data_IF_884333334627
#
_entry.id   IF_884333334627
#
_cell.length_a   1.000
_cell.length_b   1.000
_cell.length_c   1.000
_cell.angle_alpha   90.00
_cell.angle_beta   90.00
_cell.angle_gamma   90.00
#
_symmetry.space_group_name_H-M   'P 1'
#
loop_
_entity.id
_entity.type
_entity.pdbx_description
1 polymer ?
#
# COMPACT_ATOMS: atom_id res chain seq x y z
N UNK A 1 -1.52 -23.55 -8.13
CA UNK A 1 -0.78 -22.43 -7.18
C UNK A 1 0.04 -23.54 -5.94
N UNK A 2 -1.07 -23.99 -4.88
CA UNK A 2 0.08 -24.35 -3.97
C UNK A 2 0.58 -25.76 -4.11
N UNK A 3 -0.23 -26.28 -4.41
CA UNK A 3 -0.15 -28.08 -4.98
C UNK A 3 1.51 -27.97 -6.03
N UNK A 4 1.51 -27.34 -7.09
CA UNK A 4 2.16 -26.84 -7.74
C UNK A 4 3.45 -26.66 -7.52
N UNK A 5 3.00 -25.69 -6.38
CA UNK A 5 5.04 -25.74 -6.04
C UNK A 5 5.71 -26.42 -5.21
N UNK A 6 4.78 -27.14 -4.30
CA UNK A 6 5.32 -28.15 -3.52
C UNK A 6 5.78 -29.46 -4.53
N UNK A 7 5.32 -29.76 -5.68
CA UNK A 7 5.68 -30.61 -6.69
C UNK A 7 7.05 -29.84 -7.18
N UNK A 8 6.99 -28.77 -7.46
CA UNK A 8 8.01 -28.19 -8.37
C UNK A 8 9.55 -28.88 -7.06
N UNK A 9 9.30 -27.96 -5.70
CA UNK A 9 10.03 -28.05 -4.57
C UNK A 9 10.98 -29.38 -4.44
N UNK A 10 9.60 -30.66 -4.71
CA UNK A 10 9.64 -31.95 -4.77
C UNK A 10 11.23 -32.84 -5.99
N UNK A 11 10.60 -32.28 -7.24
CA UNK A 11 11.52 -32.63 -8.39
C UNK A 11 12.74 -31.59 -8.28
N UNK A 12 13.09 -30.32 -7.63
CA UNK A 12 14.39 -29.83 -7.55
C UNK A 12 15.39 -30.62 -6.46
N UNK A 13 14.43 -30.88 -5.40
CA UNK A 13 14.96 -31.74 -4.58
C UNK A 13 15.21 -33.42 -4.63
N UNK A 14 14.58 -33.56 -5.78
CA UNK A 14 15.52 -35.18 -6.50
C UNK A 14 16.18 -35.24 -7.28
N UNK A 15 16.44 -34.07 -7.77
CA UNK A 15 17.56 -33.54 -9.21
C UNK A 15 18.72 -33.27 -8.41
N UNK A 16 19.10 -32.78 -7.19
CA UNK A 16 19.94 -32.21 -5.82
C UNK A 16 20.33 -33.17 -5.86
N UNK A 17 19.39 -34.17 -5.17
CA UNK A 17 19.97 -35.33 -4.37
C UNK A 17 20.68 -36.56 -5.09
N UNK A 18 20.37 -36.97 -6.80
CA UNK A 18 20.62 -37.21 -7.82
C UNK A 18 21.96 -36.72 -8.19
N UNK A 19 22.34 -35.28 -8.03
CA UNK A 19 23.82 -35.01 -8.64
C UNK A 19 24.56 -35.30 -7.26
N UNK A 20 24.11 -35.42 -6.02
CA UNK A 20 25.01 -35.57 -5.23
C UNK A 20 25.50 -37.20 -4.77
N UNK A 21 24.56 -38.09 -5.46
CA UNK A 21 24.90 -39.71 -5.74
C UNK A 21 25.73 -39.84 -6.58
N UNK A 22 26.06 -38.96 -7.58
CA UNK A 22 26.97 -38.92 -8.54
C UNK A 22 26.21 -39.79 -9.91
N UNK A 23 24.90 -39.40 -10.01
CA UNK A 23 23.82 -40.55 -10.63
C UNK A 23 23.46 -39.75 -11.99
N UNK A 24 24.35 -38.09 -12.40
CA UNK A 24 24.46 -37.91 -13.62
C UNK A 24 25.09 -35.83 -13.23
N UNK A 25 25.52 -35.45 -14.64
CA UNK A 25 25.37 -34.25 -15.28
C UNK A 25 26.17 -33.39 -14.60
N UNK A 26 27.41 -32.38 -14.98
CA UNK A 26 28.19 -31.34 -14.70
C UNK A 26 27.29 -30.18 -13.61
N UNK A 27 27.98 -29.41 -12.63
CA UNK A 27 27.27 -28.53 -12.21
C UNK A 27 26.37 -27.57 -12.67
N UNK A 28 26.75 -27.22 -13.88
CA UNK A 28 25.97 -26.12 -14.79
C UNK A 28 24.74 -26.52 -16.08
N UNK A 29 24.91 -28.02 -16.03
CA UNK A 29 23.63 -28.81 -16.34
C UNK A 29 22.68 -28.40 -15.38
N UNK A 30 23.18 -29.01 -14.28
CA UNK A 30 22.24 -29.32 -12.74
C UNK A 30 21.63 -27.87 -12.36
N UNK A 31 22.53 -27.11 -11.90
CA UNK A 31 21.80 -25.58 -12.09
C UNK A 31 20.89 -24.88 -13.40
N UNK A 32 20.93 -25.26 -14.41
CA UNK A 32 20.45 -24.98 -15.44
C UNK A 32 19.03 -25.68 -15.61
N UNK A 33 18.43 -27.10 -15.06
CA UNK A 33 17.46 -27.93 -14.94
C UNK A 33 16.93 -27.38 -13.91
N UNK A 34 17.72 -27.10 -12.78
CA UNK A 34 16.93 -26.79 -10.90
C UNK A 34 16.14 -24.91 -11.65
N UNK A 35 16.85 -24.58 -12.21
CA UNK A 35 16.23 -23.15 -12.30
C UNK A 35 15.24 -23.31 -13.61
N UNK A 36 15.31 -23.60 -14.26
CA UNK A 36 14.49 -23.71 -15.01
C UNK A 36 13.01 -24.62 -14.72
N UNK A 37 13.21 -25.57 -13.55
CA UNK A 37 11.76 -25.87 -12.81
C UNK A 37 11.55 -24.87 -11.84
N UNK A 38 12.15 -24.26 -11.20
CA UNK A 38 11.46 -22.77 -10.44
C UNK A 38 11.01 -22.11 -11.29
N UNK A 39 11.65 -21.68 -12.49
CA UNK A 39 10.86 -20.56 -13.35
C UNK A 39 9.62 -21.06 -13.97
N UNK A 40 9.46 -22.09 -14.40
CA UNK A 40 8.36 -22.71 -14.89
C UNK A 40 7.20 -22.54 -13.98
N UNK A 41 7.23 -22.34 -12.67
CA UNK A 41 5.98 -22.02 -11.97
C UNK A 41 5.76 -20.90 -11.08
N UNK A 42 6.98 -19.82 -11.18
CA UNK A 42 6.89 -18.53 -10.74
C UNK A 42 6.31 -17.32 -11.73
N UNK A 43 5.62 -16.99 -11.57
CA UNK A 43 5.11 -15.97 -11.85
C UNK A 43 6.15 -14.93 -12.64
N UNK A 44 6.41 -14.90 -13.83
CA UNK A 44 7.23 -13.55 -14.43
C UNK A 44 7.16 -12.41 -14.40
N UNK A 45 8.10 -11.49 -13.92
CA UNK A 45 8.02 -9.51 -14.06
C UNK A 45 6.56 -9.33 -14.78
N UNK A 46 7.04 -9.53 -15.95
CA UNK A 46 6.03 -9.20 -16.99
C UNK A 46 4.49 -9.96 -16.86
N UNK A 47 4.13 -10.69 -16.28
CA UNK A 47 2.93 -11.49 -15.87
C UNK A 47 2.42 -10.75 -14.60
N UNK A 48 3.31 -10.46 -13.60
CA UNK A 48 2.86 -9.85 -12.76
C UNK A 48 2.32 -8.42 -12.76
N UNK A 49 3.06 -7.38 -13.87
CA UNK A 49 3.05 -6.47 -14.24
C UNK A 49 1.86 -6.06 -14.62
N UNK A 50 1.14 -7.14 -15.71
CA UNK A 50 0.42 -7.44 -16.45
C UNK A 50 -1.10 -7.61 -15.57
N UNK A 51 -0.93 -8.27 -14.85
CA UNK A 51 -1.83 -8.49 -13.53
C UNK A 51 -2.77 -7.22 -12.90
N UNK A 52 -1.43 -6.73 -12.31
CA UNK A 52 -1.58 -5.07 -11.74
C UNK A 52 -2.26 -4.18 -12.69
N UNK A 53 -1.55 -3.82 -13.88
CA UNK A 53 -2.12 -3.36 -15.07
C UNK A 53 -3.98 -3.66 -15.04
N UNK A 54 -4.39 -4.59 -15.13
CA UNK A 54 -5.57 -5.42 -15.29
C UNK A 54 -6.36 -4.47 -14.31
N UNK A 55 -5.97 -4.90 -12.83
CA UNK A 55 -6.82 -4.17 -11.48
C UNK A 55 -6.54 -3.22 -11.53
N UNK A 56 -5.84 -2.15 -12.21
CA UNK A 56 -5.80 -0.71 -12.12
C UNK A 56 -6.57 -0.48 -13.10
N UNK A 57 -6.79 -0.35 -14.24
CA UNK A 57 -7.61 -0.24 -15.69
C UNK A 57 -9.06 -0.87 -15.32
N UNK A 58 -9.39 -2.21 -14.41
CA UNK A 58 -11.23 -2.32 -13.57
C UNK A 58 -11.24 -1.26 -12.58
N UNK A 59 -9.75 -1.04 -11.74
CA UNK A 59 -10.29 0.55 -10.86
C UNK A 59 -10.80 1.79 -11.32
N UNK A 60 -10.11 2.02 -12.19
CA UNK A 60 -10.30 2.78 -13.07
C UNK A 60 -11.37 3.21 -13.75
N UNK A 61 -11.70 2.15 -14.51
CA UNK A 61 -13.30 1.86 -15.30
C UNK A 61 -14.26 1.81 -14.54
N UNK A 62 -14.00 1.59 -13.00
CA UNK A 62 -15.52 1.42 -12.33
C UNK A 62 -14.85 2.77 -11.75
N UNK A 63 -13.87 4.04 -11.57
CA UNK A 63 -14.13 5.40 -10.85
C UNK A 63 -14.82 6.06 -11.99
N UNK A 64 -14.21 6.09 -13.40
CA UNK A 64 -15.33 6.51 -14.26
C UNK A 64 -16.83 5.97 -14.17
N UNK A 65 -17.56 5.08 -14.11
CA UNK A 65 -18.84 4.80 -14.19
C UNK A 65 -19.39 5.70 -13.42
N UNK A 66 -18.96 5.80 -11.58
CA UNK A 66 -19.55 6.28 -10.83
C UNK A 66 -19.05 7.61 -10.66
N UNK A 67 -18.01 8.13 -11.40
CA UNK A 67 -17.49 9.41 -11.39
C UNK A 67 -16.49 10.13 -9.51
N UNK A 68 -16.27 9.06 -9.56
CA UNK A 68 -15.47 9.48 -8.12
C UNK A 68 -15.13 8.09 -7.72
N UNK A 69 -15.01 8.08 -5.95
CA UNK A 69 -14.38 6.44 -5.52
C UNK A 69 -15.03 5.47 -5.25
N UNK A 70 -15.11 4.33 -6.55
CA UNK A 70 -16.00 3.16 -6.27
C UNK A 70 -15.69 2.05 -5.01
N UNK A 71 -17.35 2.46 -4.47
CA UNK A 71 -17.52 1.75 -3.34
C UNK A 71 -18.54 0.76 -3.13
N UNK A 72 -18.33 -0.71 -2.51
CA UNK A 72 -19.62 -1.27 -2.85
C UNK A 72 -20.63 -1.41 -1.85
N UNK A 73 -21.64 -1.43 -1.58
CA UNK A 73 -22.73 -1.12 -0.79
C UNK A 73 -23.51 -2.49 -0.50
N UNK A 74 -23.56 -3.25 0.39
CA UNK A 74 -24.36 -4.41 0.82
C UNK A 74 -25.72 -4.01 1.22
N UNK A 75 -27.10 -4.35 0.63
CA UNK A 75 -28.18 -4.01 1.20
C UNK A 75 -28.57 -5.30 1.28
N UNK A 76 -29.00 -5.58 2.23
CA UNK A 76 -30.18 -6.83 2.55
C UNK A 76 -29.80 -8.49 1.98
N UNK A 77 -28.36 -8.38 1.92
CA UNK A 77 -27.47 -9.70 1.34
C UNK A 77 -27.43 -10.22 0.07
N UNK A 78 -27.88 -9.73 -0.88
CA UNK A 78 -27.39 -9.83 -2.14
C UNK A 78 -26.02 -9.09 -2.95
N UNK A 79 -25.89 -9.56 -3.87
CA UNK A 79 -24.54 -8.85 -4.81
C UNK A 79 -24.53 -7.41 -4.86
N UNK A 80 -23.40 -6.73 -3.71
CA UNK A 80 -23.91 -4.92 -3.71
C UNK A 80 -23.47 -4.28 -5.19
N UNK A 81 -24.11 -3.34 -4.72
CA UNK A 81 -24.63 -2.45 -5.87
C UNK A 81 -23.05 -1.71 -6.07
N UNK A 82 -22.30 -1.26 -6.65
CA UNK A 82 -20.73 -0.44 -7.04
C UNK A 82 -21.40 1.52 -6.93
N UNK A 83 -21.19 2.43 -6.03
CA UNK A 83 -21.92 3.12 -5.89
C UNK A 83 -20.07 4.15 -5.31
N UNK A 84 -20.41 5.42 -5.68
CA UNK A 84 -19.31 6.61 -5.58
C UNK A 84 -19.88 6.72 -3.97
N UNK A 85 -18.55 6.77 -3.44
CA UNK A 85 -18.27 7.61 -1.93
C UNK A 85 -17.83 8.71 -2.08
N UNK A 86 -17.45 9.25 -3.09
CA UNK A 86 -16.86 10.60 -3.00
C UNK A 86 -18.37 11.61 -3.24
N UNK A 87 -18.03 12.88 -2.84
CA UNK A 87 -19.02 13.63 -2.51
C UNK A 87 -19.38 14.20 -3.84
N UNK A 88 -20.52 14.88 -4.11
CA UNK A 88 -20.57 15.70 -4.98
C UNK A 88 -20.23 16.61 -5.56
N UNK A 89 -19.48 17.49 -5.21
CA UNK A 89 -18.24 18.48 -5.70
C UNK A 89 -17.16 17.32 -6.38
N UNK A 90 -16.93 16.27 -6.52
CA UNK A 90 -15.92 15.46 -6.95
C UNK A 90 -16.49 14.57 -8.31
N UNK A 91 -17.57 14.70 -7.86
CA UNK A 91 -18.91 14.07 -9.41
C UNK A 91 -19.26 15.07 -10.07
N UNK A 92 -19.22 16.75 -9.68
CA UNK A 92 -19.67 18.03 -10.76
C UNK A 92 -18.23 18.04 -11.47
N UNK A 93 -17.53 17.89 -10.60
CA UNK A 93 -15.85 18.37 -11.23
C UNK A 93 -14.91 17.38 -11.72
N UNK A 94 -16.20 16.24 -11.99
CA UNK A 94 -15.01 14.97 -12.56
C UNK A 94 -14.02 14.81 -13.51
N UNK A 95 -14.58 15.67 -14.56
CA UNK A 95 -14.09 15.76 -16.43
C UNK A 95 -12.99 16.59 -16.05
N UNK A 96 -12.78 17.45 -15.22
CA UNK A 96 -11.40 18.52 -15.26
C UNK A 96 -10.39 17.35 -14.70
N UNK A 97 -10.95 16.31 -13.12
CA UNK A 97 -10.16 15.91 -12.34
C UNK A 97 -9.26 14.12 -13.64
N UNK A 98 -10.21 13.94 -14.45
CA UNK A 98 -10.43 12.67 -15.19
C UNK A 98 -8.73 12.31 -15.97
N UNK A 99 -7.90 13.88 -16.15
CA UNK A 99 -7.14 13.40 -17.40
C UNK A 99 -6.02 13.74 -16.15
N UNK A 100 -5.99 13.95 -15.00
CA UNK A 100 -5.25 13.63 -13.78
C UNK A 100 -4.94 12.23 -13.49
N UNK A 101 -6.30 11.77 -12.83
CA UNK A 101 -6.39 10.41 -12.17
C UNK A 101 -5.80 9.28 -13.55
N UNK A 102 -6.14 9.61 -15.14
CA UNK A 102 -5.34 8.90 -16.58
C UNK A 102 -3.65 9.37 -16.29
N UNK A 103 -3.45 10.31 -16.22
CA UNK A 103 -1.49 10.69 -15.80
C UNK A 103 -1.21 9.82 -14.49
N UNK A 104 -1.96 9.68 -13.15
CA UNK A 104 -1.25 8.76 -12.61
C UNK A 104 -1.70 7.22 -12.64
N UNK A 105 -2.63 6.80 -13.16
CA UNK A 105 -2.70 5.52 -13.52
C UNK A 105 -1.53 4.73 -14.49
N UNK A 106 -1.03 5.46 -15.27
CA UNK A 106 0.44 5.30 -15.82
C UNK A 106 1.23 5.66 -15.06
N UNK A 107 1.37 6.57 -14.18
CA UNK A 107 3.05 6.19 -13.08
C UNK A 107 2.56 5.33 -12.47
N UNK A 108 1.57 5.24 -12.21
CA UNK A 108 1.48 4.32 -11.00
C UNK A 108 1.91 2.20 -11.37
N UNK A 109 1.63 2.29 -12.49
CA UNK A 109 2.03 1.54 -13.22
C UNK A 109 3.70 0.93 -13.65
N UNK A 110 4.00 1.92 -13.69
CA UNK A 110 5.62 2.34 -13.98
C UNK A 110 6.26 2.14 -12.63
N UNK A 111 5.86 2.56 -11.76
CA UNK A 111 6.49 2.50 -10.47
C UNK A 111 6.16 1.19 -9.48
N UNK A 112 4.64 0.46 -10.03
CA UNK A 112 4.86 -0.70 -9.92
C UNK A 112 5.70 -2.01 -10.36
N UNK A 113 5.95 -1.17 -11.78
CA UNK A 113 7.14 -2.21 -12.49
C UNK A 113 8.28 -2.16 -12.12
N UNK A 114 8.85 -0.94 -11.51
CA UNK A 114 10.27 -0.74 -11.28
C UNK A 114 10.72 -1.34 -9.87
N UNK A 115 9.48 -1.39 -9.00
CA UNK A 115 9.60 -2.00 -7.42
C UNK A 115 9.58 -3.18 -7.34
N UNK A 116 8.38 -4.00 -8.27
CA UNK A 116 8.29 -5.33 -8.69
C UNK A 116 9.52 -5.76 -9.24
N UNK A 117 10.59 -5.61 -10.15
CA UNK A 117 11.70 -5.60 -10.71
C UNK A 117 12.82 -5.89 -9.26
N UNK A 118 13.15 -4.87 -8.43
CA UNK A 118 13.85 -4.86 -7.43
C UNK A 118 13.56 -6.43 -6.25
N UNK A 119 12.60 -6.07 -6.30
CA UNK A 119 11.89 -7.24 -5.28
C UNK A 119 11.82 -8.93 -5.79
N UNK A 120 11.49 -9.29 -7.40
CA UNK A 120 11.62 -10.08 -8.24
C UNK A 120 13.63 -11.02 -8.33
N UNK A 121 13.84 -9.75 -8.98
CA UNK A 121 15.32 -9.36 -8.65
C UNK A 121 16.12 -9.95 -7.05
N UNK A 122 15.60 -10.05 -6.50
CA UNK A 122 16.19 -10.32 -4.77
C UNK A 122 15.57 -11.28 -4.59
N UNK A 123 14.63 -12.14 -5.12
CA UNK A 123 14.33 -13.71 -4.83
C UNK A 123 15.20 -14.23 -5.81
N UNK A 124 15.32 -14.08 -7.11
CA UNK A 124 16.22 -14.50 -8.23
C UNK A 124 17.55 -14.95 -7.42
N UNK A 125 17.99 -14.09 -7.02
CA UNK A 125 19.31 -14.12 -6.08
C UNK A 125 19.32 -14.68 -5.15
N UNK A 126 18.63 -14.38 -3.88
CA UNK A 126 18.70 -15.39 -2.78
C UNK A 126 18.65 -16.74 -3.18
N UNK A 127 17.44 -17.50 -4.31
CA UNK A 127 17.55 -18.72 -4.42
C UNK A 127 18.46 -19.25 -5.56
N UNK A 128 19.49 -18.41 -6.36
CA UNK A 128 20.43 -18.80 -6.91
C UNK A 128 21.55 -19.08 -5.95
N UNK A 129 21.79 -18.08 -4.32
CA UNK A 129 22.79 -18.30 -4.09
C UNK A 129 22.85 -19.67 -2.58
N UNK A 130 21.48 -20.23 -2.98
CA UNK A 130 21.16 -21.68 -2.29
C UNK A 130 21.83 -22.53 -2.74
N UNK A 131 21.27 -22.86 -4.23
CA UNK A 131 21.74 -23.31 -4.98
C UNK A 131 23.18 -23.54 -5.54
N UNK A 132 23.88 -22.70 -5.70
CA UNK A 132 25.33 -22.33 -5.76
C UNK A 132 26.04 -22.60 -4.75
N UNK A 133 25.53 -22.36 -3.56
CA UNK A 133 26.34 -22.98 -2.08
C UNK A 133 25.86 -24.48 -2.14
N UNK A 134 25.00 -24.66 -2.26
CA UNK A 134 25.05 -26.46 -2.54
C UNK A 134 25.58 -27.46 -3.67
N UNK A 135 25.99 -26.78 -4.68
CA UNK A 135 26.56 -27.05 -5.78
C UNK A 135 28.29 -26.81 -5.93
N UNK A 136 28.51 -26.22 -4.82
CA UNK A 136 30.03 -25.64 -4.61
C UNK A 136 30.29 -26.55 -3.72
N UNK A 137 29.75 -27.15 -2.27
CA UNK A 137 30.16 -27.74 -1.22
C UNK A 137 29.01 -29.06 -1.08
N UNK A 138 28.97 -29.70 -2.03
CA UNK A 138 27.91 -30.84 -1.92
C UNK A 138 28.06 -31.88 -1.14
N UNK A 139 27.05 -32.24 0.08
CA UNK A 139 27.41 -33.22 0.97
C UNK A 139 27.29 -34.41 0.65
N UNK A 140 28.14 -34.73 1.70
CA UNK A 140 28.23 -36.39 1.44
C UNK A 140 27.02 -37.44 1.71
N UNK A 141 26.56 -36.85 3.05
CA UNK A 141 25.39 -37.96 3.67
C UNK A 141 24.28 -37.48 3.36
N UNK A 142 23.26 -38.28 3.48
CA UNK A 142 21.95 -37.99 3.33
C UNK A 142 21.63 -37.16 4.18
N UNK A 143 21.98 -37.11 5.52
CA UNK A 143 21.73 -36.22 7.09
C UNK A 143 22.28 -34.93 6.93
N UNK A 144 23.64 -34.71 6.14
CA UNK A 144 24.51 -33.30 6.08
C UNK A 144 23.43 -32.56 4.54
N UNK A 145 23.04 -33.36 4.02
CA UNK A 145 22.34 -32.96 2.31
C UNK A 145 20.58 -32.39 3.05
N UNK A 146 19.69 -33.05 3.94
CA UNK A 146 18.72 -32.75 4.56
C UNK A 146 18.60 -31.14 4.99
N UNK A 147 19.10 -30.44 5.70
CA UNK A 147 19.14 -29.11 5.68
C UNK A 147 19.14 -28.16 4.77
N UNK A 148 20.02 -27.85 3.97
CA UNK A 148 20.23 -27.50 2.69
C UNK A 148 18.58 -27.88 1.68
N UNK A 149 18.33 -29.04 1.43
CA UNK A 149 16.97 -29.18 0.71
C UNK A 149 16.24 -28.41 1.36
N UNK A 150 15.43 -28.57 3.04
CA UNK A 150 14.97 -28.38 3.58
C UNK A 150 14.80 -26.81 3.49
N UNK A 151 15.62 -25.86 3.13
CA UNK A 151 16.20 -24.48 3.33
C UNK A 151 15.39 -24.11 1.51
N UNK A 152 16.71 -24.88 0.57
CA UNK A 152 16.03 -25.00 -1.14
C UNK A 152 13.85 -24.91 -0.91
N UNK A 153 13.56 -26.08 -0.33
CA UNK A 153 12.17 -26.02 -0.75
C UNK A 153 11.44 -24.82 0.03
N UNK A 154 12.34 -24.28 1.03
CA UNK A 154 11.26 -23.65 1.63
C UNK A 154 11.29 -22.31 0.58
N UNK A 155 12.66 -21.74 0.29
CA UNK A 155 12.67 -20.59 -0.68
C UNK A 155 12.12 -20.73 -1.81
N UNK A 156 11.59 -22.11 -2.92
CA UNK A 156 10.77 -22.15 -3.70
C UNK A 156 9.30 -22.17 -3.71
N UNK A 157 8.89 -22.46 -2.26
CA UNK A 157 7.51 -22.33 -2.07
C UNK A 157 7.32 -20.98 -2.15
N UNK A 158 8.22 -20.27 -1.29
CA UNK A 158 8.06 -18.91 -0.73
C UNK A 158 7.79 -17.94 -2.36
N UNK A 159 9.17 -17.93 -2.97
CA UNK A 159 9.42 -17.23 -4.60
C UNK A 159 8.16 -17.53 -5.18
N UNK A 160 7.39 -18.95 -5.40
CA UNK A 160 6.15 -19.35 -6.11
C UNK A 160 5.15 -17.90 -5.69
N UNK A 161 5.12 -17.18 -4.58
CA UNK A 161 3.86 -16.45 -3.46
C UNK A 161 4.40 -15.07 -3.85
N UNK A 162 5.68 -14.58 -4.97
CA UNK A 162 5.93 -13.38 -4.65
C UNK A 162 5.22 -12.86 -5.11
N UNK A 163 4.18 -12.45 -6.29
CA UNK A 163 3.65 -11.69 -6.97
C UNK A 163 2.73 -11.37 -6.38
N UNK A 164 1.88 -12.39 -5.50
CA UNK A 164 0.82 -12.54 -4.72
C UNK A 164 0.85 -11.49 -3.48
N UNK A 165 2.30 -11.63 -2.71
CA UNK A 165 3.09 -10.76 -1.49
C UNK A 165 3.18 -9.58 -1.96
N UNK A 166 3.81 -9.77 -2.84
CA UNK A 166 4.07 -7.98 -3.69
C UNK A 166 3.03 -7.11 -3.83
N UNK A 167 1.78 -7.55 -4.45
CA UNK A 167 0.78 -7.19 -4.77
C UNK A 167 -0.29 -6.58 -3.90
N UNK A 168 0.50 -7.22 -2.60
CA UNK A 168 -0.82 -7.23 -1.27
C UNK A 168 -0.08 -6.02 -0.41
N UNK A 169 1.22 -5.65 -0.79
CA UNK A 169 1.98 -4.89 -0.71
C UNK A 169 1.37 -3.19 -1.29
N UNK A 170 1.24 -3.42 -2.52
CA UNK A 170 1.01 -2.35 -3.35
C UNK A 170 -0.48 -2.24 -4.39
N UNK A 171 -1.86 -3.03 -3.89
CA UNK A 171 -2.85 -3.11 -3.99
C UNK A 171 -3.70 -1.67 -3.94
N UNK A 172 -2.90 -0.86 -3.19
CA UNK A 172 -3.67 0.48 -2.67
C UNK A 172 -2.93 1.79 -2.91
N UNK A 173 -1.93 1.53 -4.05
CA UNK A 173 -1.20 2.85 -4.63
C UNK A 173 -2.07 3.36 -5.22
N UNK A 174 -2.56 2.80 -5.85
CA UNK A 174 -3.34 3.54 -7.42
C UNK A 174 -4.69 4.14 -6.27
N UNK A 175 -5.41 3.39 -5.86
CA UNK A 175 -6.71 3.63 -5.09
C UNK A 175 -6.58 5.08 -4.34
N UNK A 176 -5.20 5.08 -3.50
CA UNK A 176 -4.71 6.19 -2.69
C UNK A 176 -4.30 7.69 -3.76
N UNK A 177 -3.69 7.00 -4.38
CA UNK A 177 -3.43 8.46 -5.79
C UNK A 177 -4.46 9.10 -6.00
N UNK A 178 -5.83 7.99 -6.93
CA UNK A 178 -7.34 8.53 -7.38
C UNK A 178 -7.50 9.84 -6.00
N UNK A 179 -7.36 8.81 -4.96
CA UNK A 179 -7.97 9.75 -3.83
C UNK A 179 -7.99 10.82 -2.93
N UNK A 180 -6.38 11.06 -3.16
CA UNK A 180 -5.24 12.20 -3.01
C UNK A 180 -6.24 13.18 -4.70
N UNK A 181 -6.41 13.03 -5.63
CA UNK A 181 -6.49 13.77 -6.48
C UNK A 181 -8.12 14.57 -5.97
N UNK A 182 -9.07 13.66 -6.10
CA UNK A 182 -10.22 13.94 -4.96
C UNK A 182 -10.16 14.70 -4.06
N UNK A 183 -9.14 15.02 -2.69
CA UNK A 183 -9.15 15.14 -1.65
C UNK A 183 -8.51 16.66 -2.33
N UNK A 184 -7.78 16.72 -3.23
CA UNK A 184 -7.00 18.13 -3.27
C UNK A 184 -8.11 18.73 -4.17
N UNK A 185 -9.23 18.11 -4.35
CA UNK A 185 -10.29 19.20 -4.99
C UNK A 185 -11.44 20.01 -4.03
N UNK A 186 -10.65 19.34 -2.99
CA UNK A 186 -11.59 19.85 -1.79
C UNK A 186 -11.22 20.47 -0.95
N UNK A 187 -9.44 21.78 -1.69
CA UNK A 187 -9.23 22.97 -1.06
C UNK A 187 -8.35 22.60 0.35
N UNK A 188 -7.98 21.08 0.85
CA UNK A 188 -7.45 21.30 2.04
C UNK A 188 -5.86 22.37 2.44
N UNK A 189 -6.26 22.35 3.65
CA UNK A 189 -5.04 22.93 4.17
C UNK A 189 -3.93 22.71 4.32
N UNK A 190 -3.66 21.62 4.80
CA UNK A 190 -2.60 20.98 5.70
C UNK A 190 -3.00 18.99 5.58
N UNK A 191 -1.93 18.64 5.69
CA UNK A 191 -2.34 17.06 6.60
C UNK A 191 -1.35 16.59 7.22
N UNK A 192 -1.54 15.91 8.27
CA UNK A 192 -1.08 15.42 9.40
C UNK A 192 -0.81 14.25 8.94
N UNK A 193 0.54 13.32 8.96
CA UNK A 193 0.65 12.05 8.55
C UNK A 193 0.96 10.89 9.75
N UNK A 194 -0.20 10.30 9.74
CA UNK A 194 -0.51 8.98 10.30
C UNK A 194 0.26 8.02 10.65
N UNK A 195 0.99 7.67 10.82
CA UNK A 195 2.17 6.39 10.96
C UNK A 195 1.24 5.10 11.47
N UNK A 196 2.02 3.76 10.53
CA UNK A 196 1.06 2.49 10.61
C UNK A 196 2.31 2.03 11.33
N UNK A 197 1.97 0.91 12.33
CA UNK A 197 2.88 0.18 12.75
C UNK A 197 2.87 -0.81 12.03
N UNK A 198 2.18 -1.25 11.28
CA UNK A 198 2.42 -2.30 10.09
C UNK A 198 3.62 -2.05 9.11
N UNK A 199 4.06 -1.11 8.91
CA UNK A 199 5.30 -0.86 7.93
C UNK A 199 6.56 -1.85 8.70
N UNK A 200 6.94 -1.64 10.08
CA UNK A 200 7.99 -2.71 10.67
C UNK A 200 7.56 -3.89 10.14
N UNK A 201 6.11 -4.73 10.13
CA UNK A 201 5.97 -5.82 9.51
C UNK A 201 6.38 -6.34 8.72
N UNK A 202 6.14 -5.29 7.41
CA UNK A 202 6.39 -5.86 5.96
C UNK A 202 7.50 -6.46 5.48
N UNK A 203 7.51 -7.24 5.13
CA UNK A 203 8.45 -8.06 4.29
C UNK A 203 9.15 -7.25 3.33
N UNK A 204 8.91 -6.22 2.48
CA UNK A 204 9.16 -5.45 2.24
C UNK A 204 9.08 -3.51 2.79
N UNK A 205 10.04 -3.24 4.12
CA UNK A 205 9.96 -2.33 5.07
C UNK A 205 10.13 -0.79 3.48
N UNK A 206 9.16 -0.11 3.75
CA UNK A 206 10.23 1.59 3.35
C UNK A 206 11.42 1.53 3.65
N UNK A 207 12.36 2.50 2.57
CA UNK A 207 13.46 2.73 1.98
C UNK A 207 13.47 3.84 3.58
N UNK A 208 12.92 4.91 3.68
CA UNK A 208 12.79 5.76 4.92
C UNK A 208 12.30 5.62 5.93
N UNK A 209 12.44 5.87 7.19
CA UNK A 209 12.07 5.91 8.59
C UNK A 209 10.90 6.50 8.53
N UNK A 210 9.25 5.87 8.44
CA UNK A 210 8.15 6.65 8.28
C UNK A 210 7.85 7.28 9.63
N UNK A 211 8.23 6.33 11.28
CA UNK A 211 7.83 6.59 12.12
C UNK A 211 7.93 8.37 12.88
N UNK A 212 9.78 9.05 12.20
CA UNK A 212 9.85 9.71 12.37
C UNK A 212 9.15 10.85 11.92
N UNK A 213 7.84 10.54 10.68
CA UNK A 213 6.85 11.47 10.03
C UNK A 213 5.63 11.26 10.90
N UNK A 214 5.63 10.52 11.85
CA UNK A 214 4.36 10.48 13.08
C UNK A 214 3.45 11.79 13.67
N UNK A 215 2.64 12.17 13.00
CA UNK A 215 2.39 13.76 13.65
C UNK A 215 2.74 14.79 12.88
N UNK A 216 3.52 14.69 11.87
CA UNK A 216 3.78 15.58 11.64
C UNK A 216 2.47 16.86 10.27
N UNK A 217 3.05 18.02 10.64
CA UNK A 217 1.90 18.19 9.72
C UNK A 217 2.33 19.30 8.67
N UNK A 218 1.99 18.72 7.45
CA UNK A 218 2.16 19.38 6.08
C UNK A 218 1.66 20.24 5.43
N UNK A 219 1.55 21.20 4.98
CA UNK A 219 0.74 22.19 4.43
C UNK A 219 0.56 22.17 2.87
N UNK A 220 -0.42 22.31 2.36
CA UNK A 220 -1.03 22.09 1.41
C UNK A 220 -0.47 23.48 0.52
N UNK A 221 0.14 23.60 -0.61
CA UNK A 221 0.76 24.89 -2.05
C UNK A 221 -0.54 25.77 -2.35
N UNK A 222 -0.65 26.72 -1.55
CA UNK A 222 -1.50 27.56 -2.47
C UNK A 222 -2.88 27.07 -1.84
N UNK A 223 -3.15 27.27 -0.62
CA UNK A 223 -4.61 26.97 -0.55
C UNK A 223 -4.91 28.20 0.24
N UNK A 224 -6.55 27.95 0.01
CA UNK A 224 -7.10 29.89 0.23
C UNK A 224 -7.24 30.24 1.52
N UNK A 225 -6.10 29.59 2.84
CA UNK A 225 -5.76 30.44 4.27
C UNK A 225 -4.56 31.50 3.82
N UNK A 226 -3.67 30.50 3.36
CA UNK A 226 -2.10 30.88 2.55
C UNK A 226 -2.38 32.06 2.15
N UNK A 227 -3.44 32.21 0.70
CA UNK A 227 -3.66 33.44 0.22
C UNK A 227 -4.36 34.49 0.47
N UNK A 228 -4.83 33.99 1.76
CA UNK A 228 -5.95 35.32 2.80
C UNK A 228 -4.82 35.63 3.51
N UNK A 229 -3.27 34.94 4.00
CA UNK A 229 -2.95 35.64 4.91
C UNK A 229 -3.49 35.18 6.32
N UNK A 230 -3.97 33.70 6.53
CA UNK A 230 -4.41 33.24 7.74
C UNK A 230 -3.95 32.39 7.95
N UNK A 231 -2.52 31.79 7.56
CA UNK A 231 -1.85 30.59 7.95
C UNK A 231 -0.41 30.78 7.02
N UNK A 232 0.61 30.27 7.54
CA UNK A 232 2.03 29.83 7.10
C UNK A 232 2.67 28.70 6.90
N UNK A 233 3.34 28.62 6.01
CA UNK A 233 4.11 27.20 6.14
C UNK A 233 4.20 26.05 7.69
N UNK A 234 4.42 25.53 8.11
CA UNK A 234 4.90 24.87 9.26
C UNK A 234 6.59 24.69 8.59
N UNK A 235 6.96 23.94 9.63
CA UNK A 235 8.21 23.35 10.00
C UNK A 235 8.61 22.07 9.10
N UNK A 236 7.87 21.61 9.07
CA UNK A 236 7.90 20.07 8.09
C UNK A 236 7.62 20.49 6.56
N UNK A 237 7.10 21.78 6.19
CA UNK A 237 6.93 22.03 4.76
C UNK A 237 5.98 22.25 4.12
N UNK A 238 5.43 21.47 2.95
CA UNK A 238 4.74 21.26 1.72
C UNK A 238 4.65 19.59 1.61
N UNK A 239 3.37 19.51 1.81
CA UNK A 239 2.74 18.08 1.00
C UNK A 239 3.24 17.30 0.04
N UNK A 240 3.60 18.28 -0.90
CA UNK A 240 4.15 17.70 -2.57
C UNK A 240 5.55 17.90 -2.62
N UNK A 241 6.32 18.26 -1.33
CA UNK A 241 7.93 18.09 -1.60
C UNK A 241 8.04 16.23 -0.40
N UNK A 242 7.19 15.68 -0.22
CA UNK A 242 7.77 14.69 0.89
C UNK A 242 6.64 13.51 -0.45
N UNK A 243 7.48 12.26 -0.22
CA UNK A 243 6.82 10.62 -0.99
C UNK A 243 5.04 10.73 0.00
N UNK A 244 4.33 10.44 -0.70
CA UNK A 244 3.22 10.08 -0.31
C UNK A 244 2.62 8.55 0.44
N UNK A 245 1.59 8.25 1.55
CA UNK A 245 1.78 7.11 2.01
C UNK A 245 1.35 6.10 0.02
N UNK A 246 1.85 4.66 0.40
CA UNK A 246 1.58 3.74 -0.37
C UNK A 246 2.22 3.85 -1.83
N UNK A 247 3.16 5.43 -2.02
CA UNK A 247 3.86 5.60 -3.44
C UNK A 247 5.37 4.36 -3.29
N UNK A 248 5.78 4.31 -1.62
CA UNK A 248 6.69 3.19 -1.77
C UNK A 248 6.37 1.66 -1.30
N UNK A 249 6.74 0.68 -1.47
CA UNK A 249 6.74 -0.85 -1.37
C UNK A 249 6.62 -0.53 0.22
N UNK A 250 5.01 -1.39 0.61
CA UNK A 250 5.08 -1.56 1.84
C UNK A 250 4.75 -0.65 3.79
N UNK A 251 5.29 1.09 2.55
CA UNK A 251 4.12 2.14 2.99
C UNK A 251 2.73 1.34 3.21
N UNK A 252 1.88 1.76 4.63
CA UNK A 252 0.69 1.39 5.39
C UNK A 252 0.30 3.06 6.00
N UNK A 253 0.88 3.66 6.43
CA UNK A 253 0.24 4.40 6.24
C UNK A 253 -0.39 5.58 6.14
N UNK A 254 -0.93 6.84 6.36
CA UNK A 254 -2.28 7.49 5.67
C UNK A 254 -2.27 8.98 5.85
N UNK A 255 -2.69 10.09 5.67
CA UNK A 255 -3.22 11.34 5.60
C UNK A 255 -4.23 11.45 6.37
N UNK A 256 -4.27 12.38 7.27
CA UNK A 256 -5.29 12.83 8.11
C UNK A 256 -5.43 14.73 7.37
N UNK A 257 -6.76 14.92 6.73
CA UNK A 257 -6.76 16.35 6.33
C UNK A 257 -7.11 17.51 6.98
N UNK A 258 -6.58 18.30 6.61
CA UNK A 258 -7.12 19.64 7.93
C UNK A 258 -7.74 20.44 7.05
N UNK A 259 -9.12 20.78 6.66
CA UNK A 259 -9.90 21.52 5.87
C UNK A 259 -10.16 23.23 6.96
N UNK A 260 -9.79 23.54 7.85
CA UNK A 260 -10.50 24.69 9.16
C UNK A 260 -9.12 25.13 9.54
N UNK A 261 -8.79 26.53 9.29
CA UNK A 261 -8.23 27.29 10.25
C UNK A 261 -7.62 26.96 11.51
N UNK A 262 -9.09 26.48 12.43
CA UNK A 262 -9.23 25.94 13.87
C UNK A 262 -8.33 24.70 14.15
N UNK A 263 -7.97 23.91 13.39
CA UNK A 263 -7.48 22.49 13.03
C UNK A 263 -5.84 22.38 12.54
N UNK A 264 -5.53 23.54 12.40
CA UNK A 264 -4.23 23.99 12.24
C UNK A 264 -3.43 24.35 13.73
N UNK A 265 -1.89 23.54 13.34
CA UNK A 265 -1.34 23.56 14.48
C UNK A 265 -1.07 25.30 15.08
N UNK A 266 -0.47 25.92 15.88
CA UNK A 266 -0.70 27.38 16.34
C UNK A 266 0.44 27.62 15.79
N UNK A 267 1.39 26.96 15.64
CA UNK A 267 2.78 27.81 14.78
C UNK A 267 2.39 27.52 12.97
N UNK A 268 1.39 27.45 12.98
CA UNK A 268 1.13 27.60 11.18
C UNK A 268 -0.10 28.71 11.03
N UNK A 269 -0.51 29.54 12.55
CA UNK A 269 -1.39 30.58 12.69
C UNK A 269 -0.80 31.75 12.32
N UNK A 270 -0.98 32.50 11.37
CA UNK A 270 -0.47 34.03 11.75
C UNK A 270 -0.98 34.56 12.78
N UNK A 271 -0.49 35.96 12.93
CA UNK A 271 -1.29 36.85 13.86
C UNK A 271 -2.97 36.84 13.50
N UNK A 272 -3.04 37.37 12.02
CA UNK A 272 -4.52 37.54 11.41
C UNK A 272 -5.22 36.18 11.45
N UNK A 273 -5.06 34.83 11.46
CA UNK A 273 -5.53 33.91 11.24
C UNK A 273 -5.63 33.56 13.06
N UNK A 274 -5.11 33.47 13.85
CA UNK A 274 -5.22 33.91 15.25
C UNK A 274 -6.78 35.02 15.62
N UNK A 275 -6.70 35.95 15.23
CA UNK A 275 -7.51 37.09 15.45
C UNK A 275 -8.65 36.70 15.05
N UNK A 276 -9.09 35.72 13.80
CA UNK A 276 -10.02 35.07 13.01
C UNK A 276 -10.94 34.10 13.88
N UNK A 277 -9.87 33.23 14.39
CA UNK A 277 -10.88 32.28 15.35
C UNK A 277 -11.33 32.97 16.38
N UNK A 278 -10.76 33.79 17.14
CA UNK A 278 -11.19 34.36 18.47
C UNK A 278 -12.84 35.63 18.17
N UNK A 279 -12.50 36.13 17.00
CA UNK A 279 -13.87 36.61 16.62
C UNK A 279 -15.24 35.47 16.09
N UNK A 280 -14.66 34.25 15.80
CA UNK A 280 -15.64 33.35 15.58
C UNK A 280 -16.28 32.85 16.80
N UNK A 281 -15.74 32.84 17.73
CA UNK A 281 -16.04 32.26 19.33
C UNK A 281 -16.77 33.13 19.89
N UNK A 282 -16.36 34.23 19.85
CA UNK A 282 -17.02 35.50 20.22
C UNK A 282 -17.98 35.84 19.80
N UNK A 283 -18.67 35.85 18.64
CA UNK A 283 -20.18 35.36 18.29
C UNK A 283 -21.18 34.51 18.26
N UNK A 284 -20.53 33.59 19.02
CA UNK A 284 -21.25 32.23 19.44
C UNK A 284 -21.33 32.63 20.67
N UNK A 285 -21.14 33.37 21.52
CA UNK A 285 -21.80 33.90 23.19
C UNK A 285 -22.86 34.57 23.44
N UNK A 286 -22.72 35.44 22.37
CA UNK A 286 -23.95 36.55 22.25
C UNK A 286 -25.73 35.70 21.98
N UNK A 287 -25.73 34.50 21.66
CA UNK A 287 -27.13 33.75 21.43
C UNK A 287 -27.24 32.74 22.61
N UNK A 288 -27.68 33.20 23.55
CA UNK A 288 -28.75 33.25 24.64
C UNK A 288 -29.45 31.75 24.41
N UNK A 289 -29.93 30.95 24.17
CA UNK A 289 -31.50 29.94 24.36
C UNK A 289 -31.04 29.31 25.50
N UNK A 290 -32.64 29.14 26.39
CA UNK A 290 -32.69 28.14 27.24
C UNK A 290 -31.84 26.93 27.46
N UNK A 291 -32.07 26.31 29.07
CA UNK A 291 -31.19 24.92 28.58
C UNK A 291 -32.56 23.96 28.48
N UNK A 292 -32.30 23.22 27.35
CA UNK A 292 -33.06 21.66 27.01
C UNK A 292 -32.54 20.77 27.77
N UNK A 293 -33.41 19.98 28.87
CA UNK A 293 -33.36 19.26 29.68
C UNK A 293 -32.09 18.07 29.64
N UNK A 294 -31.30 17.43 30.28
CA UNK A 294 -30.45 16.88 30.03
C UNK A 294 -31.04 15.26 30.01
N UNK A 295 -30.71 14.53 28.57
CA UNK A 295 -31.13 13.10 28.71
C UNK A 295 -29.56 12.00 28.79
N UNK A 296 -30.17 11.30 30.00
CA UNK A 296 -28.53 10.29 30.55
C UNK A 296 -28.27 10.25 29.17
N UNK A 297 -26.40 10.09 29.26
CA UNK A 297 -25.90 8.95 28.02
C UNK A 297 -25.93 7.65 28.27
N UNK A 298 -26.32 7.06 27.30
CA UNK A 298 -26.21 5.98 26.67
C UNK A 298 -24.84 5.68 26.33
N UNK A 299 -24.36 4.14 27.19
CA UNK A 299 -23.23 3.85 27.11
C UNK A 299 -22.47 3.87 25.68
N UNK A 300 -21.40 3.69 25.64
CA UNK A 300 -20.30 3.45 24.20
C UNK A 300 -20.92 2.05 23.78
N UNK A 301 -21.68 1.75 22.53
CA UNK A 301 -21.29 0.86 21.93
C UNK A 301 -19.90 0.55 20.75
N UNK A 302 -19.44 -0.67 21.48
CA UNK A 302 -18.14 -1.12 21.20
C UNK A 302 -18.13 -0.79 19.90
N UNK A 303 -17.65 -0.19 18.96
CA UNK A 303 -17.03 -0.36 17.43
C UNK A 303 -16.18 -1.08 17.19
N UNK A 304 -16.22 -2.80 17.42
CA UNK A 304 -15.54 -3.66 17.00
C UNK A 304 -14.92 -3.29 15.49
N UNK A 305 -13.25 -3.79 15.32
CA UNK A 305 -13.16 -3.26 14.14
C UNK A 305 -13.10 -4.22 13.21
N UNK A 306 -13.29 -3.77 12.02
CA UNK A 306 -13.21 -4.63 10.95
C UNK A 306 -12.24 -5.67 10.49
N UNK A 307 -10.86 -5.33 11.27
CA UNK A 307 -10.01 -6.13 10.64
C UNK A 307 -10.17 -7.85 11.60
N UNK A 308 -10.94 -8.33 12.29
CA UNK A 308 -10.88 -8.82 13.56
C UNK A 308 -11.62 -10.24 12.30
N UNK A 309 -12.16 -9.82 11.11
CA UNK A 309 -12.58 -10.78 10.47
C UNK A 309 -12.14 -11.63 9.21
N UNK A 310 -10.81 -11.16 8.72
CA UNK A 310 -9.72 -11.69 7.84
C UNK A 310 -9.17 -12.80 8.24
N UNK A 311 -8.83 -13.02 9.69
CA UNK A 311 -8.28 -14.33 10.25
C UNK A 311 -9.08 -14.99 11.24
N UNK A 312 -9.99 -16.07 10.64
CA UNK A 312 -10.98 -16.43 11.08
C UNK A 312 -11.50 -17.39 10.01
N UNK A 313 -10.89 -18.33 9.49
CA UNK A 313 -11.39 -20.34 9.30
C UNK A 313 -10.08 -20.39 8.26
N UNK A 314 -9.27 -21.42 9.16
CA UNK A 314 -8.93 -22.77 9.12
C UNK A 314 -9.16 -23.30 7.84
#
# INVERSE_FOLDING_TARGET
MILESKQVAENVAGLLNSYAEGKNASTEVVKSQVMALIFSNVPSLDQAVASYRINCDDFLAKTIAVKGMPTRTIIGGSTGEIVSSSGRSVADNFQKLLPLIKKCHASCIENYRTQAKICFEKYVSDINQLIDQFLAEVPRTAKERAPYIARIKREIRYFSKWNQLFYTHKAMSFPSEVEYIFIMSGEPLAAVWEYSSLDEECEFPPDMDHKQRDGRVYAVRRNWAEAKSLMVVGSDGYIDEIDRPHQETGCMCHLHWLYSISDLPEEMLTAKGKASLEKSTTTQVGASTPPRATKKPSAPVARKSWLSRLFSKS
#
